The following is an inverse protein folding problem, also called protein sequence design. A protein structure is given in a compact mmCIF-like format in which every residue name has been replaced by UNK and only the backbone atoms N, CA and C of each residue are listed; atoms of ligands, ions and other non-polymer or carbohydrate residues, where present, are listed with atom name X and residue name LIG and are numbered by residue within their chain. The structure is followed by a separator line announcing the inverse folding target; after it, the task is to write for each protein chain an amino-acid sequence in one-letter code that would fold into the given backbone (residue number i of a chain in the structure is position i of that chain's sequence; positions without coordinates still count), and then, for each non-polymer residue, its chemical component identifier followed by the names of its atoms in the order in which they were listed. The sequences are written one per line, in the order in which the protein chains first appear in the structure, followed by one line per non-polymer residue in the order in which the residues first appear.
data_IF_365350823444
#
_entry.id   IF_365350823444
#
_cell.length_a   1.000
_cell.length_b   1.000
_cell.length_c   1.000
_cell.angle_alpha   90.00
_cell.angle_beta   90.00
_cell.angle_gamma   90.00
#
_symmetry.space_group_name_H-M   'P 1'
#
loop_
_entity.id
_entity.type
_entity.pdbx_description
1 polymer ?
#
# COMPACT_ATOMS: atom_id res chain seq x y z
N UNK A 1 4.33 -7.38 22.69
CA UNK A 1 3.21 -6.61 22.81
C UNK A 1 2.36 -6.27 21.90
N UNK A 2 2.06 -6.73 20.49
CA UNK A 2 1.56 -5.91 19.69
C UNK A 2 0.64 -6.75 18.80
N UNK A 3 1.19 -8.02 18.61
CA UNK A 3 -0.48 -8.98 17.82
C UNK A 3 -1.29 -9.26 18.73
N UNK A 4 -1.57 -8.94 19.54
CA UNK A 4 -2.80 -9.69 20.37
C UNK A 4 -3.66 -8.01 20.00
N UNK A 5 -3.68 -6.90 19.91
CA UNK A 5 -4.54 -6.00 19.30
C UNK A 5 -5.08 -6.34 18.07
N UNK A 6 -4.07 -6.77 17.53
CA UNK A 6 -4.31 -6.87 15.45
C UNK A 6 -5.50 -8.20 15.66
N UNK A 7 -5.27 -9.45 16.32
CA UNK A 7 -5.99 -11.04 16.38
C UNK A 7 -7.33 -10.25 17.10
N UNK A 8 -7.19 -9.71 18.17
CA UNK A 8 -8.90 -8.84 19.15
C UNK A 8 -9.46 -8.20 18.08
N UNK A 9 -8.68 -7.06 17.38
CA UNK A 9 -9.21 -6.40 16.16
C UNK A 9 -9.96 -6.84 14.98
N UNK A 10 -9.21 -7.58 14.16
CA UNK A 10 -9.56 -8.33 13.72
C UNK A 10 -10.91 -9.46 13.46
N UNK A 11 -10.77 -10.12 14.87
CA UNK A 11 -11.92 -10.94 15.52
C UNK A 11 -13.40 -10.31 15.69
N UNK A 12 -13.35 -9.04 16.01
CA UNK A 12 -14.40 -8.09 16.65
C UNK A 12 -14.46 -7.22 15.43
N UNK A 13 -13.98 -7.28 14.28
CA UNK A 13 -14.45 -6.84 12.83
C UNK A 13 -15.26 -8.05 12.20
N UNK A 14 -14.95 -9.16 12.66
CA UNK A 14 -15.69 -10.09 11.81
C UNK A 14 -16.98 -10.59 12.46
N UNK A 15 -16.97 -10.25 13.87
CA UNK A 15 -18.37 -10.27 14.86
C UNK A 15 -19.20 -9.61 14.49
N UNK A 16 -19.30 -7.93 13.81
CA UNK A 16 -19.97 -7.02 14.10
C UNK A 16 -19.48 -6.47 12.93
N UNK A 17 -20.14 -7.40 11.49
CA UNK A 17 -19.80 -6.90 10.34
C UNK A 17 -20.88 -5.79 10.08
N UNK A 18 -22.29 -5.45 10.72
CA UNK A 18 -22.87 -4.25 10.69
C UNK A 18 -22.26 -2.84 11.02
N UNK A 19 -21.46 -2.99 12.07
CA UNK A 19 -20.76 -1.58 11.89
C UNK A 19 -19.50 -1.05 10.54
N UNK A 20 -19.24 -1.82 10.09
CA UNK A 20 -18.23 -1.97 8.51
C UNK A 20 -19.30 -1.55 7.44
N UNK A 21 -20.58 -2.17 7.64
CA UNK A 21 -21.69 -1.61 6.71
C UNK A 21 -22.12 -0.33 6.73
N UNK A 22 -22.19 0.28 8.10
CA UNK A 22 -22.07 1.63 8.06
C UNK A 22 -21.60 2.16 7.89
N UNK A 23 -20.02 2.35 7.92
CA UNK A 23 -19.07 2.92 7.28
C UNK A 23 -18.72 2.96 5.65
N UNK A 24 -19.34 1.80 5.29
CA UNK A 24 -19.66 1.89 3.68
C UNK A 24 -20.52 2.24 3.13
N UNK A 25 -21.74 2.66 3.64
CA UNK A 25 -22.58 3.43 4.09
C UNK A 25 -22.11 5.03 3.81
N UNK A 26 -20.89 5.35 4.20
CA UNK A 26 -20.55 6.31 4.12
C UNK A 26 -19.50 6.79 2.99
N UNK A 27 -19.99 6.24 1.73
CA UNK A 27 -18.80 6.33 0.38
C UNK A 27 -19.83 6.80 -0.19
N UNK A 28 -19.44 7.80 -0.93
CA UNK A 28 -19.27 9.04 -2.06
C UNK A 28 -18.73 8.66 -3.07
N UNK A 29 -19.21 8.31 -4.26
CA UNK A 29 -19.11 7.85 -5.62
C UNK A 29 -17.53 6.79 -5.44
N UNK A 30 -18.08 5.83 -4.78
CA UNK A 30 -17.22 4.55 -4.74
C UNK A 30 -16.20 5.37 -3.89
N UNK A 31 -15.97 6.05 -3.07
CA UNK A 31 -14.96 7.05 -2.45
C UNK A 31 -14.95 6.36 -1.23
N UNK A 32 -14.56 5.68 -0.39
CA UNK A 32 -14.71 5.74 1.51
C UNK A 32 -14.38 7.12 2.05
N UNK A 33 -14.86 8.03 2.45
CA UNK A 33 -15.06 9.30 3.15
C UNK A 33 -14.29 9.14 4.27
N UNK A 34 -14.02 8.13 4.95
CA UNK A 34 -13.61 7.52 6.52
C UNK A 34 -12.90 7.11 6.32
N UNK A 35 -12.29 6.14 5.51
CA UNK A 35 -10.83 5.57 5.24
C UNK A 35 -9.82 6.98 4.65
N UNK A 36 -10.39 7.89 3.53
CA UNK A 36 -9.93 8.81 2.93
C UNK A 36 -9.43 9.55 4.09
N UNK A 37 -10.19 10.19 5.28
CA UNK A 37 -9.73 10.76 5.75
C UNK A 37 -8.61 9.97 7.00
N UNK A 38 -8.66 8.51 7.56
CA UNK A 38 -7.51 8.15 8.10
C UNK A 38 -6.74 7.94 7.14
N UNK A 39 -6.20 7.84 5.93
CA UNK A 39 -5.20 7.98 5.44
C UNK A 39 -4.61 9.57 5.27
N UNK A 40 -5.00 10.29 5.21
CA UNK A 40 -4.72 11.79 5.28
C UNK A 40 -4.24 11.90 6.78
N UNK A 41 -5.08 11.37 7.67
CA UNK A 41 -4.37 11.93 9.10
C UNK A 41 -2.67 10.68 9.00
N UNK A 42 -2.63 9.74 8.56
CA UNK A 42 -0.94 8.91 8.35
C UNK A 42 -0.02 9.64 7.69
N UNK A 43 -0.59 10.19 6.81
CA UNK A 43 0.46 10.83 6.09
C UNK A 43 0.54 12.09 6.58
N UNK A 44 0.27 13.04 7.37
CA UNK A 44 0.33 13.94 7.85
C UNK A 44 1.57 14.02 8.79
N UNK A 45 1.73 12.76 9.73
CA UNK A 45 3.16 13.20 11.03
C UNK A 45 4.14 12.88 9.88
N UNK A 46 4.40 12.49 8.53
CA UNK A 46 5.35 12.08 8.11
C UNK A 46 5.89 13.66 6.76
N UNK A 47 4.81 13.63 6.49
CA UNK A 47 4.86 15.52 5.71
C UNK A 47 5.65 16.66 6.79
N UNK A 48 5.11 16.69 7.91
CA UNK A 48 6.06 17.53 9.04
C UNK A 48 7.00 17.48 9.41
N UNK A 49 7.65 15.91 9.31
CA UNK A 49 9.29 15.30 9.98
C UNK A 49 10.15 16.00 8.66
N UNK A 50 9.67 16.14 7.26
CA UNK A 50 10.47 16.55 6.59
C UNK A 50 11.23 17.94 6.81
N UNK A 51 12.79 17.48 6.62
CA UNK A 51 13.69 18.70 6.50
C UNK A 51 13.71 19.06 5.33
N UNK A 52 13.65 20.16 5.30
CA UNK A 52 14.16 20.84 3.58
C UNK A 52 15.41 21.21 3.20
N UNK A 53 15.95 21.55 4.14
CA UNK A 53 17.80 21.51 4.25
C UNK A 53 18.14 20.19 2.86
N UNK A 54 17.93 19.25 3.80
CA UNK A 54 18.27 17.89 2.82
C UNK A 54 17.68 17.33 1.73
N UNK A 55 16.75 18.25 1.55
CA UNK A 55 16.01 18.49 -0.04
C UNK A 55 16.90 19.04 -1.26
N UNK A 56 17.57 19.77 -0.60
CA UNK A 56 18.15 20.91 -1.38
C UNK A 56 19.68 20.32 -1.81
N UNK A 57 20.34 19.69 -1.28
CA UNK A 57 22.14 18.77 -1.12
C UNK A 57 21.80 17.29 -2.07
N UNK A 58 20.27 17.21 -2.03
CA UNK A 58 20.25 16.16 -3.02
C UNK A 58 20.57 15.72 -4.45
N UNK A 59 20.72 17.12 -4.75
CA UNK A 59 21.23 17.43 -6.15
C UNK A 59 22.58 17.33 -6.56
N UNK A 60 23.35 17.22 -5.23
CA UNK A 60 24.56 16.46 -5.16
C UNK A 60 24.98 15.22 -5.72
N UNK A 61 24.06 14.47 -5.23
CA UNK A 61 24.31 12.95 -5.44
C UNK A 61 23.40 12.13 -6.55
N UNK A 62 22.84 12.10 -7.76
CA UNK A 62 21.99 11.98 -8.41
C UNK A 62 21.91 10.62 -8.68
N UNK A 63 23.10 9.89 -8.42
CA UNK A 63 22.87 8.12 -9.02
C UNK A 63 22.30 7.20 -7.94
N UNK A 64 22.32 7.86 -5.99
CA UNK A 64 21.59 7.26 -5.62
C UNK A 64 19.59 7.20 -5.57
N UNK A 65 19.61 8.72 -5.84
CA UNK A 65 18.03 9.06 -6.59
C UNK A 65 17.70 7.98 -7.49
N UNK A 66 18.40 7.91 -8.23
CA UNK A 66 17.89 7.30 -9.50
C UNK A 66 17.82 5.57 -9.42
N UNK A 67 18.64 5.28 -9.02
CA UNK A 67 18.90 3.54 -8.68
C UNK A 67 17.22 3.52 -7.41
N UNK A 68 17.13 4.58 -6.58
CA UNK A 68 16.09 3.99 -5.38
C UNK A 68 14.96 4.30 -6.44
N UNK A 69 14.92 5.07 -7.27
CA UNK A 69 13.58 5.40 -8.72
C UNK A 69 13.34 4.03 -9.36
N UNK A 70 14.48 3.91 -9.65
CA UNK A 70 14.16 2.73 -10.75
C UNK A 70 14.04 1.19 -10.08
N UNK A 71 14.54 1.40 -8.74
CA UNK A 71 14.07 -0.32 -7.83
C UNK A 71 12.96 -0.12 -7.38
N UNK A 72 12.45 1.06 -7.02
CA UNK A 72 10.96 1.36 -6.14
C UNK A 72 9.97 1.60 -7.02
N UNK A 73 9.92 2.44 -8.01
CA UNK A 73 8.82 2.04 -9.48
C UNK A 73 9.00 1.58 -10.42
N UNK A 74 9.98 0.64 -10.69
CA UNK A 74 10.15 0.01 -12.07
C UNK A 74 10.70 -1.77 -11.18
N UNK A 75 11.02 -2.08 -10.63
CA UNK A 75 11.50 -2.96 -9.91
C UNK A 75 10.51 -3.77 -9.49
N UNK A 76 10.19 -3.27 -7.99
CA UNK A 76 9.19 -3.18 -6.99
C UNK A 76 7.67 -4.13 -8.02
N UNK A 77 7.26 -2.96 -8.27
CA UNK A 77 5.49 -3.28 -9.33
C UNK A 77 5.53 -4.05 -9.98
N UNK A 78 6.30 -4.44 -10.65
CA UNK A 78 6.76 -5.54 -12.08
C UNK A 78 6.88 -6.88 -10.98
N UNK A 79 8.10 -6.82 -10.20
CA UNK A 79 7.72 -8.31 -9.17
C UNK A 79 6.85 -8.89 -8.89
N UNK A 80 6.12 -7.75 -8.44
CA UNK A 80 4.67 -7.68 -7.50
C UNK A 80 3.65 -8.15 -8.43
N UNK A 81 3.79 -7.60 -9.93
CA UNK A 81 2.82 -7.94 -11.17
C UNK A 81 3.06 -9.44 -11.35
N UNK A 82 4.65 -10.41 -11.61
CA UNK A 82 5.03 -10.69 -11.99
C UNK A 82 4.21 -12.12 -11.07
N UNK A 83 4.75 -11.94 -9.53
CA UNK A 83 4.14 -12.88 -8.40
C UNK A 83 2.83 -12.97 -8.55
N UNK A 84 2.07 -12.12 -8.96
CA UNK A 84 0.38 -11.98 -8.82
C UNK A 84 -0.13 -12.95 -10.19
N UNK A 85 0.40 -12.77 -11.28
CA UNK A 85 0.57 -13.57 -12.60
C UNK A 85 0.36 -14.75 -12.33
N UNK A 86 2.24 -15.42 -11.44
CA UNK A 86 2.62 -16.59 -11.40
C UNK A 86 1.66 -17.33 -10.27
N UNK A 87 1.04 -16.77 -9.02
CA UNK A 87 0.03 -17.27 -8.21
C UNK A 87 -1.22 -17.61 -8.71
N UNK A 88 -2.09 -16.66 -8.95
CA UNK A 88 -3.22 -16.17 -9.33
C UNK A 88 -3.55 -16.20 -10.52
N UNK A 89 -2.73 -16.54 -11.72
CA UNK A 89 -3.16 -17.13 -12.98
C UNK A 89 -2.44 -18.42 -13.07
N UNK A 90 -1.53 -19.38 -12.45
CA UNK A 90 -1.01 -20.20 -12.71
C UNK A 90 -1.39 -21.33 -11.85
N UNK A 91 -0.83 -21.05 -10.41
CA UNK A 91 -0.96 -22.03 -9.17
C UNK A 91 -2.59 -22.33 -8.95
N UNK A 92 -3.06 -20.40 -8.69
CA UNK A 92 -4.74 -20.47 -8.70
C UNK A 92 -5.35 -20.77 -9.26
N UNK A 93 -5.28 -21.01 -10.48
CA UNK A 93 -5.71 -20.71 -11.73
C UNK A 93 -6.92 -21.29 -11.85
N UNK A 94 -7.29 -22.75 -11.26
CA UNK A 94 -8.81 -23.50 -11.29
C UNK A 94 -9.66 -23.25 -9.59
N UNK A 95 -8.92 -22.09 -9.00
CA UNK A 95 -10.33 -21.86 -7.30
C UNK A 95 -10.44 -20.63 -7.52
N UNK A 96 -10.01 -19.57 -8.77
CA UNK A 96 -10.14 -18.48 -9.06
C UNK A 96 -11.06 -17.87 -10.11
N UNK A 97 -12.02 -17.32 -10.26
CA UNK A 97 -12.36 -16.78 -11.27
C UNK A 97 -11.63 -15.67 -12.39
N UNK A 98 -11.71 -15.17 -13.35
CA UNK A 98 -11.04 -14.67 -14.35
C UNK A 98 -11.14 -13.26 -13.82
N UNK A 99 -11.97 -12.01 -13.42
CA UNK A 99 -12.34 -11.13 -12.44
C UNK A 99 -11.57 -11.32 -11.41
N UNK A 100 -11.74 -12.35 -10.24
CA UNK A 100 -11.13 -12.18 -9.07
C UNK A 100 -9.46 -12.35 -9.51
N UNK A 101 -8.84 -12.85 -10.05
CA UNK A 101 -7.35 -13.27 -10.34
C UNK A 101 -6.90 -11.70 -10.66
N UNK A 102 -7.60 -11.21 -11.81
CA UNK A 102 -6.78 -9.70 -11.99
C UNK A 102 -6.87 -8.94 -10.68
N UNK A 103 -8.11 -8.22 -10.20
CA UNK A 103 -8.42 -8.00 -9.18
C UNK A 103 -7.02 -8.46 -7.74
N UNK A 104 -6.65 -9.19 -7.97
CA UNK A 104 -5.88 -9.80 -6.29
C UNK A 104 -4.30 -9.11 -7.09
N UNK A 105 -4.07 -9.60 -8.60
CA UNK A 105 -2.73 -9.18 -9.33
C UNK A 105 -2.76 -7.45 -8.90
N UNK A 106 -4.15 -6.90 -9.35
CA UNK A 106 -4.30 -5.45 -9.18
C UNK A 106 -4.09 -5.17 -7.50
N UNK A 107 -4.54 -5.70 -6.39
CA UNK A 107 -4.13 -5.23 -5.21
C UNK A 107 -2.66 -5.43 -5.02
N UNK A 108 -2.41 -6.54 -5.80
CA UNK A 108 -0.60 -7.17 -5.10
C UNK A 108 0.77 -5.97 -5.37
N UNK A 109 0.06 -5.33 -6.86
CA UNK A 109 0.26 -4.47 -7.45
C UNK A 109 0.61 -2.76 -6.74
N UNK A 110 -0.44 -2.42 -6.24
CA UNK A 110 -1.02 -1.36 -5.19
C UNK A 110 -0.28 -1.65 -4.07
N UNK A 111 -0.20 -2.71 -3.12
CA UNK A 111 0.73 -3.14 -1.84
C UNK A 111 2.01 -2.94 -1.86
N UNK A 112 2.58 -3.57 -3.37
CA UNK A 112 4.66 -3.03 -3.89
C UNK A 112 4.52 -1.65 -3.91
N UNK A 113 3.61 -0.75 -3.77
CA UNK A 113 4.26 0.80 -4.24
C UNK A 113 4.66 1.56 -2.25
N UNK A 114 5.38 2.12 -3.26
CA UNK A 114 6.67 2.62 -2.02
C UNK A 114 5.86 3.79 -1.28
N UNK A 115 4.64 3.33 -0.56
CA UNK A 115 3.94 4.21 0.44
C UNK A 115 5.11 4.95 1.31
N UNK A 116 5.95 4.52 2.06
CA UNK A 116 7.16 5.16 3.11
C UNK A 116 8.61 5.01 2.80
N UNK A 117 8.92 4.80 1.12
CA UNK A 117 10.33 4.63 1.03
C UNK A 117 11.05 5.85 1.08
N UNK A 118 11.06 6.33 2.18
CA UNK A 118 12.01 7.84 2.11
C UNK A 118 13.49 7.34 2.41
N UNK A 119 13.61 5.66 2.75
CA UNK A 119 14.91 5.40 3.63
C UNK A 119 16.17 5.23 2.69
N UNK A 120 15.79 5.17 1.41
CA UNK A 120 17.06 4.69 0.45
C UNK A 120 18.22 5.57 -0.09
N UNK A 121 17.38 7.15 0.31
CA UNK A 121 18.48 8.04 -0.37
C UNK A 121 19.09 8.70 1.18
N UNK A 122 19.11 8.37 1.90
CA UNK A 122 19.60 8.80 3.34
C UNK A 122 20.68 8.31 3.69
N UNK A 123 20.92 7.47 2.88
CA UNK A 123 22.27 6.11 3.80
C UNK A 123 23.46 6.78 2.73
#
# INVERSE_FOLDING_TARGET
MGSSKILTGTFLGYALPGLFRVVSELEFQSVNLLVALFIWVKILPMMINIDFAKIIDFRSSPKGILLTLIINWIIKPFTMAMLGILFFEIFFSSLLSPEDSKQYIAGMILLGLPLYSYGICLE
#
